data_IF_180102317654
#
_entry.id   IF_180102317654
#
_cell.length_a   1.000
_cell.length_b   1.000
_cell.length_c   1.000
_cell.angle_alpha   90.00
_cell.angle_beta   90.00
_cell.angle_gamma   90.00
#
_symmetry.space_group_name_H-M   'P 1'
#
loop_
_entity.id
_entity.type
_entity.pdbx_description
1 polymer ?
#
# COMPACT_ATOMS: atom_id res chain seq x y z
N UNK A 1 0.97 -15.76 20.13
CA UNK A 1 0.93 -14.56 19.45
C UNK A 1 1.63 -14.69 18.30
N UNK A 2 1.48 -14.87 16.90
CA UNK A 2 2.35 -15.41 15.78
C UNK A 2 3.28 -14.03 15.32
N UNK A 3 4.21 -14.22 15.39
CA UNK A 3 5.05 -12.99 15.06
C UNK A 3 5.87 -12.86 13.55
N UNK A 4 5.07 -11.90 12.95
CA UNK A 4 5.80 -11.89 11.52
C UNK A 4 6.92 -10.92 10.97
N UNK A 5 8.01 -11.04 11.91
CA UNK A 5 9.21 -10.46 12.00
C UNK A 5 10.29 -11.15 11.17
N UNK A 6 11.06 -10.25 10.21
CA UNK A 6 11.67 -11.16 9.31
C UNK A 6 12.63 -10.54 8.89
N UNK A 7 13.63 -10.75 7.64
CA UNK A 7 14.86 -9.73 7.47
C UNK A 7 14.06 -8.21 6.90
N UNK A 8 13.24 -7.86 6.76
CA UNK A 8 12.67 -7.03 6.08
C UNK A 8 11.84 -5.70 6.74
N UNK A 9 10.92 -6.25 7.57
CA UNK A 9 9.91 -5.83 8.80
C UNK A 9 10.14 -6.32 9.95
N UNK A 10 10.01 -5.50 10.80
CA UNK A 10 9.41 -5.52 12.63
C UNK A 10 8.41 -5.42 12.78
N UNK A 11 7.67 -6.87 13.39
CA UNK A 11 6.22 -6.61 14.09
C UNK A 11 6.26 -5.86 15.65
N UNK A 12 5.58 -4.98 15.56
CA UNK A 12 5.56 -4.48 16.97
C UNK A 12 4.19 -4.39 17.50
N UNK A 13 3.73 -4.61 18.70
CA UNK A 13 2.68 -4.54 19.46
C UNK A 13 2.86 -3.81 20.61
N UNK A 14 2.38 -2.61 20.64
CA UNK A 14 2.24 -1.38 21.14
C UNK A 14 0.82 -0.97 22.39
N UNK A 15 0.43 -1.67 23.18
CA UNK A 15 -0.35 -1.26 23.98
C UNK A 15 -1.65 -1.91 23.80
N UNK A 16 -1.40 -3.14 22.90
CA UNK A 16 -2.54 -3.79 22.13
C UNK A 16 -2.86 -3.67 20.84
N UNK A 17 -1.92 -2.29 20.30
CA UNK A 17 -2.00 -2.04 18.48
C UNK A 17 -1.22 -2.40 18.04
N UNK A 18 -1.04 -3.38 16.95
CA UNK A 18 -0.09 -4.56 15.84
C UNK A 18 -0.16 -3.91 14.83
N UNK A 19 0.82 -3.56 14.72
CA UNK A 19 1.33 -3.02 13.07
C UNK A 19 2.81 -3.44 13.07
N UNK A 20 3.16 -3.31 11.15
CA UNK A 20 4.44 -3.84 10.83
C UNK A 20 5.14 -2.46 11.01
N UNK A 21 6.36 -2.66 10.51
CA UNK A 21 7.25 -1.00 10.39
C UNK A 21 8.94 -1.73 9.67
N UNK A 22 8.97 -1.54 7.95
CA UNK A 22 9.78 -1.75 7.12
C UNK A 22 11.48 -1.25 8.02
N UNK A 23 12.66 -2.32 8.50
CA UNK A 23 13.55 -2.05 8.89
C UNK A 23 14.17 -0.61 8.27
N UNK A 24 14.04 -0.76 6.99
CA UNK A 24 14.75 0.44 5.94
C UNK A 24 14.15 1.41 5.99
N UNK A 25 13.12 1.71 6.77
CA UNK A 25 12.70 2.83 6.89
C UNK A 25 13.20 3.66 7.96
N UNK A 26 13.12 2.68 9.32
CA UNK A 26 13.36 3.14 10.27
C UNK A 26 14.90 3.32 10.28
N UNK A 27 15.45 3.35 9.53
CA UNK A 27 16.99 4.20 9.09
C UNK A 27 16.65 5.87 9.64
N UNK A 28 15.08 6.09 9.27
CA UNK A 28 15.02 7.41 8.95
C UNK A 28 13.82 7.75 9.92
N UNK A 29 14.07 7.19 11.44
CA UNK A 29 12.95 7.36 12.07
C UNK A 29 13.18 8.89 12.44
N UNK A 30 14.23 9.38 12.43
CA UNK A 30 14.24 11.29 12.47
C UNK A 30 13.54 11.94 11.62
N UNK A 31 13.19 11.33 10.44
CA UNK A 31 12.43 11.94 9.49
C UNK A 31 11.18 11.63 9.20
N UNK A 32 10.99 10.35 8.97
CA UNK A 32 9.26 9.89 8.83
C UNK A 32 9.34 8.54 9.87
N UNK A 33 7.86 8.82 9.90
CA UNK A 33 7.36 7.48 10.29
C UNK A 33 6.43 6.95 9.42
N UNK A 34 6.43 5.18 10.07
CA UNK A 34 5.26 4.54 8.90
C UNK A 34 4.75 3.34 9.72
N UNK A 35 3.79 2.46 9.30
CA UNK A 35 3.13 1.65 9.70
C UNK A 35 2.19 1.14 8.47
N UNK A 36 2.29 -0.23 8.82
CA UNK A 36 1.16 -1.29 8.07
C UNK A 36 0.29 -2.00 9.37
N UNK A 37 -0.73 -1.67 9.08
CA UNK A 37 -1.81 -2.07 10.05
C UNK A 37 -1.38 -3.70 10.58
N UNK A 38 -2.04 -4.70 11.40
CA UNK A 38 -2.14 -5.98 11.52
C UNK A 38 -2.88 -6.49 12.81
N UNK A 39 -3.70 -7.29 12.13
CA UNK A 39 -4.82 -7.51 13.51
C UNK A 39 -6.08 -7.40 12.67
N UNK A 40 -7.10 -8.49 12.54
CA UNK A 40 -8.27 -8.88 12.10
C UNK A 40 -9.70 -8.32 12.99
N UNK A 41 -9.14 -7.66 14.35
CA UNK A 41 -10.24 -7.02 15.23
C UNK A 41 -10.11 -5.37 14.81
N UNK A 42 -9.48 -4.93 14.04
CA UNK A 42 -9.16 -3.88 13.32
C UNK A 42 -9.67 -3.50 11.87
N UNK A 43 -10.45 -2.37 11.57
CA UNK A 43 -10.67 -2.02 10.01
C UNK A 43 -11.12 -0.48 9.86
N UNK A 44 -10.23 -0.16 8.57
CA UNK A 44 -9.67 1.01 8.60
C UNK A 44 -10.62 1.38 7.01
N UNK A 45 -12.13 1.04 6.92
CA UNK A 45 -12.74 0.78 5.73
C UNK A 45 -13.48 2.71 6.48
N UNK A 46 -13.47 3.75 5.64
CA UNK A 46 -13.97 4.97 5.87
C UNK A 46 -15.54 4.93 5.12
N UNK A 47 -15.58 4.25 3.64
CA UNK A 47 -16.86 4.21 3.20
C UNK A 47 -17.20 3.03 2.16
N UNK A 48 -18.50 2.71 2.01
CA UNK A 48 -18.25 1.25 1.00
C UNK A 48 -18.00 1.13 -0.30
N UNK A 49 -17.73 0.22 -1.30
CA UNK A 49 -17.20 0.04 -2.21
C UNK A 49 -18.17 0.70 -2.99
N UNK A 50 -19.41 1.20 -3.22
CA UNK A 50 -20.04 2.02 -4.05
C UNK A 50 -20.33 3.25 -3.30
N UNK A 51 -19.30 3.91 -2.74
CA UNK A 51 -19.22 5.45 -2.03
C UNK A 51 -20.46 5.58 -0.96
N UNK A 52 -21.26 4.48 -1.16
CA UNK A 52 -22.35 5.03 0.06
C UNK A 52 -20.95 5.01 1.40
N UNK A 53 -21.98 5.87 2.33
CA UNK A 53 -21.55 6.24 4.09
C UNK A 53 -21.99 4.51 4.46
N UNK A 54 -20.81 4.79 5.15
CA UNK A 54 -20.84 3.59 6.40
C UNK A 54 -21.92 3.89 7.20
N UNK A 55 -22.72 2.77 7.70
CA UNK A 55 -23.53 2.97 9.10
C UNK A 55 -22.12 3.96 10.27
N UNK A 56 -22.72 4.89 11.41
CA UNK A 56 -22.20 5.92 12.26
C UNK A 56 -21.44 5.35 13.45
N UNK A 57 -21.70 3.85 13.89
CA UNK A 57 -20.74 3.25 14.25
C UNK A 57 -19.47 2.82 13.81
N UNK A 58 -19.55 1.86 12.34
CA UNK A 58 -18.77 1.96 11.66
C UNK A 58 -17.38 2.49 11.48
N UNK A 59 -18.08 3.62 10.98
CA UNK A 59 -17.24 4.84 10.55
C UNK A 59 -16.67 5.47 11.68
N UNK A 60 -17.18 5.13 13.05
CA UNK A 60 -16.56 5.45 14.40
C UNK A 60 -15.70 4.76 14.87
N UNK A 61 -15.69 3.92 14.86
CA UNK A 61 -14.89 2.57 15.25
C UNK A 61 -13.63 2.45 14.27
N UNK A 62 -13.70 2.65 12.76
CA UNK A 62 -12.78 2.87 11.52
C UNK A 62 -11.90 4.54 12.19
N UNK A 63 -12.37 5.36 12.62
CA UNK A 63 -11.59 6.44 13.59
C UNK A 63 -10.82 6.50 14.56
N UNK A 64 -11.92 5.55 15.57
CA UNK A 64 -10.98 5.08 16.48
C UNK A 64 -9.40 3.81 16.43
N UNK A 65 -10.00 2.99 15.40
CA UNK A 65 -8.81 2.48 14.82
C UNK A 65 -7.44 3.29 14.50
N UNK A 66 -8.12 4.03 13.61
CA UNK A 66 -7.21 5.14 12.75
C UNK A 66 -6.24 6.34 14.14
N UNK A 67 -7.09 6.72 15.49
CA UNK A 67 -6.39 7.18 16.16
C UNK A 67 -5.61 6.48 16.78
N UNK A 68 -5.85 5.06 17.64
CA UNK A 68 -4.74 4.02 18.14
C UNK A 68 -3.86 3.83 16.96
N UNK A 69 -4.09 3.31 15.84
CA UNK A 69 -2.62 3.09 15.31
C UNK A 69 -1.68 4.54 14.84
N UNK A 70 -2.55 5.66 15.07
CA UNK A 70 -1.51 7.12 14.62
C UNK A 70 -0.88 7.43 16.21
N UNK A 71 -1.69 7.41 17.00
CA UNK A 71 -1.08 7.11 18.12
C UNK A 71 -0.11 6.64 19.13
N UNK A 72 0.60 5.40 18.21
CA UNK A 72 1.07 4.03 18.65
C UNK A 72 2.83 4.81 17.85
N UNK A 73 2.40 5.32 16.14
CA UNK A 73 3.58 5.73 15.87
C UNK A 73 3.68 7.25 16.08
N UNK A 74 3.02 8.07 16.85
CA UNK A 74 3.10 9.27 17.54
C UNK A 74 2.81 10.46 16.55
N UNK A 75 1.82 10.53 15.34
CA UNK A 75 0.96 11.09 14.93
C UNK A 75 0.17 11.41 15.15
N UNK A 76 -0.28 12.72 14.86
CA UNK A 76 -1.87 13.09 15.46
C UNK A 76 -2.69 12.05 13.70
N UNK A 77 -3.86 11.52 14.13
CA UNK A 77 -4.72 11.38 13.50
C UNK A 77 -5.81 11.87 12.59
N UNK A 78 -5.54 13.41 12.98
CA UNK A 78 -6.52 14.49 12.53
C UNK A 78 -5.84 14.93 11.40
N UNK A 79 -4.31 14.83 10.82
CA UNK A 79 -3.96 15.00 9.82
C UNK A 79 -3.52 13.75 8.80
N UNK A 80 -4.25 12.56 8.74
CA UNK A 80 -4.53 11.54 7.90
C UNK A 80 -5.42 11.75 6.97
N UNK A 81 -4.76 12.05 5.92
CA UNK A 81 -5.56 11.87 4.45
C UNK A 81 -5.29 10.71 3.48
N UNK A 82 -6.88 10.40 3.11
CA UNK A 82 -6.62 9.42 2.70
C UNK A 82 -7.65 9.13 1.09
N UNK A 83 -7.15 8.34 0.56
CA UNK A 83 -7.42 8.47 -1.20
C UNK A 83 -9.08 7.61 -1.22
N UNK A 84 -9.66 7.51 -2.20
CA UNK A 84 -11.15 7.20 -3.02
C UNK A 84 -10.40 5.86 -3.58
N UNK A 85 -10.00 5.24 -3.27
CA UNK A 85 -8.86 4.00 -4.15
C UNK A 85 -10.64 3.31 -5.18
N UNK A 86 -10.20 3.38 -6.06
CA UNK A 86 -11.13 2.70 -7.56
C UNK A 86 -10.35 1.75 -8.41
N UNK A 87 -9.24 1.42 -8.06
CA UNK A 87 -8.27 0.55 -8.78
C UNK A 87 -7.83 1.63 -10.50
N UNK A 88 -7.68 2.50 -10.48
CA UNK A 88 -7.28 3.47 -11.44
C UNK A 88 -5.65 3.89 -10.81
N UNK A 89 -5.12 4.69 -11.63
CA UNK A 89 -3.32 4.93 -11.87
C UNK A 89 -3.34 5.94 -11.77
N UNK A 90 -4.68 7.16 -11.22
CA UNK A 90 -4.53 8.39 -11.16
C UNK A 90 -3.63 8.57 -9.43
N UNK A 91 -3.13 9.85 -9.23
CA UNK A 91 -1.91 10.13 -8.26
C UNK A 91 -2.35 11.60 -8.28
N UNK A 92 -2.77 12.31 -6.79
CA UNK A 92 -2.35 13.44 -6.15
C UNK A 92 -1.46 13.73 -5.73
N UNK A 93 -1.18 15.39 -5.33
CA UNK A 93 -0.49 15.99 -4.35
C UNK A 93 -0.91 16.53 -3.74
N UNK A 94 -1.01 15.61 -2.16
CA UNK A 94 -1.13 16.67 -1.05
C UNK A 94 -0.78 18.00 -1.29
N UNK A 95 -1.67 18.93 -1.22
CA UNK A 95 -0.96 20.35 -0.62
C UNK A 95 -1.41 21.17 0.07
N UNK A 96 -2.54 20.00 0.83
CA UNK A 96 -4.02 21.14 2.15
C UNK A 96 -2.76 21.37 3.27
N UNK A 97 -3.61 22.51 3.65
CA UNK A 97 -3.87 22.92 5.31
C UNK A 97 -4.34 21.85 5.96
N UNK A 98 -3.77 21.23 6.80
CA UNK A 98 -4.35 20.29 7.70
C UNK A 98 -5.27 20.99 8.26
N UNK A 99 -6.71 20.33 7.83
CA UNK A 99 -7.84 20.38 8.69
C UNK A 99 -8.04 20.05 10.23
N UNK A 100 -7.93 20.96 11.22
CA UNK A 100 -7.91 20.68 12.60
C UNK A 100 -8.55 19.84 13.29
N UNK A 101 -10.65 19.62 12.29
CA UNK A 101 -11.21 19.12 13.21
C UNK A 101 -11.42 17.67 12.79
N UNK A 102 -10.88 17.07 11.48
CA UNK A 102 -11.41 15.97 10.97
C UNK A 102 -10.50 15.58 9.66
N UNK A 103 -10.22 14.27 10.13
CA UNK A 103 -9.02 13.74 9.57
C UNK A 103 -9.69 13.45 7.75
N UNK A 104 -8.98 13.90 6.68
CA UNK A 104 -9.60 14.11 5.28
C UNK A 104 -9.55 12.46 5.04
N UNK A 105 -10.44 11.72 4.95
CA UNK A 105 -10.60 10.35 5.08
C UNK A 105 -11.23 9.59 3.50
N UNK A 106 -12.57 10.65 3.24
CA UNK A 106 -13.53 11.02 2.19
C UNK A 106 -13.68 12.34 0.99
N UNK A 107 -12.44 13.15 1.29
CA UNK A 107 -12.59 14.10 0.07
C UNK A 107 -12.91 13.80 -1.52
N UNK A 108 -13.59 14.32 -1.85
CA UNK A 108 -14.03 14.02 -3.48
C UNK A 108 -12.82 14.48 -4.11
N UNK A 109 -12.03 15.14 -3.92
CA UNK A 109 -10.75 16.12 -4.25
C UNK A 109 -9.44 14.75 -4.63
N UNK A 110 -9.84 13.73 -3.71
CA UNK A 110 -8.93 11.99 -3.74
C UNK A 110 -9.62 11.64 -4.29
N UNK A 111 -11.34 11.30 -4.89
CA UNK A 111 -12.02 10.32 -5.44
C UNK A 111 -11.24 9.99 -6.83
N UNK A 112 -11.36 8.75 -7.19
CA UNK A 112 -10.72 7.87 -7.99
C UNK A 112 -8.66 7.78 -7.71
N UNK A 113 -8.49 8.13 -6.77
CA UNK A 113 -7.00 8.47 -6.70
C UNK A 113 -7.01 6.86 -5.64
N UNK A 114 -5.62 6.63 -6.00
CA UNK A 114 -4.98 5.26 -6.04
C UNK A 114 -3.52 5.81 -5.15
N UNK A 115 -3.15 6.79 -5.62
CA UNK A 115 -1.72 7.38 -5.00
C UNK A 115 -1.62 8.37 -4.57
N UNK A 116 -1.55 9.22 -3.18
CA UNK A 116 -1.04 10.30 -2.77
C UNK A 116 0.85 10.84 -2.63
N UNK A 117 0.70 11.72 -2.75
CA UNK A 117 2.28 12.21 -2.76
C UNK A 117 2.55 13.66 -1.88
N UNK A 118 3.55 13.53 -1.04
CA UNK A 118 3.74 15.18 -0.41
C UNK A 118 5.07 15.22 -0.24
N UNK A 119 5.00 16.48 -0.17
CA UNK A 119 6.55 16.82 0.76
C UNK A 119 6.36 18.18 2.13
N UNK A 120 4.46 17.67 2.48
CA UNK A 120 4.69 18.14 4.14
C UNK A 120 4.41 17.96 5.18
N UNK A 121 5.25 18.48 6.02
CA UNK A 121 5.42 17.70 7.31
C UNK A 121 4.01 17.41 7.63
N UNK A 122 4.30 16.77 8.86
CA UNK A 122 2.90 16.17 9.69
C UNK A 122 1.57 15.65 8.77
N UNK A 123 1.81 15.71 7.80
CA UNK A 123 0.72 15.28 6.83
C UNK A 123 0.84 13.56 6.76
N UNK A 124 -0.49 12.54 7.63
CA UNK A 124 -0.42 11.33 7.20
C UNK A 124 -0.84 10.64 6.08
N UNK A 125 -0.22 10.32 4.98
CA UNK A 125 -1.04 9.64 4.12
C UNK A 125 -1.20 8.32 4.16
N UNK A 126 -2.54 7.56 3.66
CA UNK A 126 -3.02 6.22 4.22
C UNK A 126 -3.50 5.61 2.50
N UNK A 127 -3.15 4.79 2.51
CA UNK A 127 -4.02 3.85 1.74
C UNK A 127 -4.10 2.84 2.63
N UNK A 128 -5.36 1.86 1.72
CA UNK A 128 -5.96 0.41 2.55
C UNK A 128 -5.86 -0.70 1.61
N UNK A 129 -5.99 -1.89 1.67
CA UNK A 129 -6.02 -2.94 1.44
C UNK A 129 -6.70 -3.90 2.16
N UNK A 130 -7.11 -5.30 1.44
CA UNK A 130 -6.72 -6.28 1.40
C UNK A 130 -6.94 -7.51 0.04
N UNK A 131 -5.80 -7.73 0.20
CA UNK A 131 -4.97 -8.13 -1.08
C UNK A 131 -3.97 -7.59 -1.55
N UNK A 132 -4.90 -6.64 -1.90
CA UNK A 132 -3.91 -5.54 -2.82
C UNK A 132 -2.62 -5.15 -2.31
N UNK A 133 -1.92 -4.85 -3.64
CA UNK A 133 -0.53 -4.33 -3.09
C UNK A 133 -0.70 -2.91 -2.37
N UNK A 134 0.49 -2.43 -1.40
CA UNK A 134 0.04 -0.96 -0.82
C UNK A 134 2.03 -1.00 -0.98
N UNK A 135 2.36 0.20 -1.47
CA UNK A 135 3.66 0.91 -1.46
C UNK A 135 3.94 2.26 -1.10
N UNK A 136 4.68 1.77 -0.16
CA UNK A 136 5.24 3.32 0.97
C UNK A 136 6.09 3.79 -0.15
N UNK A 137 6.73 4.55 -0.45
CA UNK A 137 7.64 5.52 -1.29
C UNK A 137 8.63 6.41 -0.68
N UNK A 138 9.70 6.87 -0.29
CA UNK A 138 10.24 8.01 0.06
C UNK A 138 11.40 8.45 -0.21
N UNK A 139 11.67 9.55 -0.56
CA UNK A 139 12.93 9.80 -0.86
C UNK A 139 13.80 10.63 0.25
N UNK A 140 14.99 10.51 1.33
CA UNK A 140 15.53 11.05 1.97
C UNK A 140 16.16 12.32 1.28
N UNK A 141 16.76 12.37 0.31
CA UNK A 141 17.27 14.06 -0.85
C UNK A 141 16.31 15.03 -0.20
N UNK A 142 14.94 14.57 -1.14
CA UNK A 142 13.62 15.80 -1.36
C UNK A 142 13.29 15.85 -0.59
N UNK A 143 13.15 14.78 1.25
CA UNK A 143 11.89 14.57 2.34
C UNK A 143 10.53 14.69 1.46
N UNK A 144 10.31 13.60 0.29
CA UNK A 144 9.22 13.37 -0.27
C UNK A 144 8.64 11.71 0.61
N UNK A 145 7.34 11.88 0.32
CA UNK A 145 6.76 10.52 1.20
C UNK A 145 5.58 10.40 0.15
N UNK A 146 5.19 9.47 -0.95
CA UNK A 146 4.16 8.52 -1.22
C UNK A 146 3.45 7.52 -0.60
N UNK A 147 2.22 7.09 -0.69
CA UNK A 147 1.71 6.27 -0.69
C UNK A 147 0.39 6.05 -1.54
N UNK A 148 0.67 4.66 -2.00
CA UNK A 148 -0.10 4.00 -3.13
C UNK A 148 -0.33 2.93 -3.14
N UNK A 149 -1.71 2.64 -3.81
CA UNK A 149 -2.46 1.24 -3.68
C UNK A 149 -2.10 0.90 -5.28
N UNK A 150 -1.62 -0.64 -5.55
CA UNK A 150 -1.61 -0.99 -6.26
C UNK A 150 -2.42 -2.28 -6.63
N UNK A 151 -3.55 -2.66 -7.00
CA UNK A 151 -4.68 -3.77 -7.27
C UNK A 151 -4.15 -4.63 -8.25
N UNK A 152 -4.42 -5.13 -9.02
CA UNK A 152 -4.23 -6.10 -10.17
C UNK A 152 -4.15 -4.99 -11.28
N UNK A 153 -5.29 -4.77 -11.46
CA UNK A 153 -5.54 -2.91 -12.41
C UNK A 153 -4.23 -2.23 -12.55
N UNK A 154 -4.36 -1.74 -10.73
CA UNK A 154 -3.29 -0.73 -11.04
C UNK A 154 -1.71 -1.37 -11.60
N UNK A 155 -1.15 -2.27 -11.10
CA UNK A 155 0.12 -2.74 -11.73
C UNK A 155 0.28 -2.98 -13.06
N UNK A 156 -1.08 -3.65 -13.75
CA UNK A 156 -1.29 -3.51 -15.19
C UNK A 156 -1.51 -1.89 -15.92
N UNK A 157 -1.76 -0.76 -14.68
CA UNK A 157 -1.46 0.39 -15.60
C UNK A 157 -0.16 1.16 -14.97
N UNK A 158 0.82 -0.07 -14.44
CA UNK A 158 2.18 0.56 -13.83
C UNK A 158 2.02 1.65 -13.12
N UNK A 159 1.25 2.11 -12.09
CA UNK A 159 1.00 2.84 -11.18
C UNK A 159 1.93 3.44 -10.48
N UNK A 160 2.88 1.83 -9.75
CA UNK A 160 4.00 1.96 -9.36
C UNK A 160 5.04 3.00 -10.37
N UNK A 161 5.34 3.04 -11.24
CA UNK A 161 6.21 3.34 -12.17
C UNK A 161 5.64 4.80 -12.39
N UNK A 162 4.61 5.50 -12.32
CA UNK A 162 3.99 6.69 -12.16
C UNK A 162 4.25 7.32 -11.06
N UNK A 163 3.96 6.07 -10.01
CA UNK A 163 4.39 7.39 -8.96
C UNK A 163 5.60 8.01 -8.76
N UNK A 164 6.53 7.27 -9.24
CA UNK A 164 8.24 7.70 -9.21
C UNK A 164 8.01 9.24 -9.95
N UNK A 165 7.59 8.21 -11.36
CA UNK A 165 7.83 9.69 -12.29
C UNK A 165 7.06 11.13 -11.68
N UNK A 166 6.01 10.74 -11.00
CA UNK A 166 5.86 12.51 -10.51
C UNK A 166 6.33 12.68 -9.34
N UNK A 167 7.00 11.89 -8.68
CA UNK A 167 7.73 11.85 -7.46
C UNK A 167 8.90 13.20 -8.18
N UNK A 168 9.16 12.67 -9.21
CA UNK A 168 10.57 12.83 -10.39
C UNK A 168 10.23 14.00 -11.10
N UNK A 169 9.40 14.49 -11.40
CA UNK A 169 8.98 15.43 -12.60
C UNK A 169 8.18 16.97 -11.96
N UNK A 170 7.36 16.18 -10.86
CA UNK A 170 6.51 17.44 -10.00
C UNK A 170 7.78 17.95 -8.59
N UNK A 171 8.23 17.10 -8.09
CA UNK A 171 8.81 17.05 -6.97
C UNK A 171 10.21 16.87 -6.96
N UNK A 172 10.53 16.92 -7.89
CA UNK A 172 12.75 16.87 -7.95
C UNK A 172 13.06 15.62 -7.42
N UNK A 173 12.59 14.87 -7.12
CA UNK A 173 13.18 13.15 -6.72
C UNK A 173 14.14 13.08 -7.85
N UNK A 174 14.85 11.63 -7.67
CA UNK A 174 15.94 11.31 -8.20
C UNK A 174 15.55 9.75 -8.29
N UNK A 175 15.33 8.37 -9.27
CA UNK A 175 14.78 7.19 -8.69
C UNK A 175 15.79 6.69 -7.71
N UNK A 176 17.14 6.78 -8.45
CA UNK A 176 18.32 6.20 -7.15
C UNK A 176 18.06 6.33 -5.55
N UNK A 177 17.68 7.12 -5.36
CA UNK A 177 17.37 8.01 -4.27
C UNK A 177 15.86 7.47 -3.11
N UNK A 178 14.90 7.06 -4.41
CA UNK A 178 13.82 6.76 -3.83
C UNK A 178 13.65 5.19 -3.44
N UNK A 179 13.51 4.92 -1.93
CA UNK A 179 12.89 3.43 -1.31
C UNK A 179 11.83 3.57 -1.64
N UNK A 180 11.33 2.55 -1.86
CA UNK A 180 10.01 1.83 -2.09
C UNK A 180 10.01 0.62 -1.09
N UNK A 181 9.06 0.45 -0.15
CA UNK A 181 8.40 -0.56 0.62
C UNK A 181 7.14 -1.24 0.01
N UNK A 182 7.24 -2.30 -0.32
CA UNK A 182 5.80 -3.30 -0.63
C UNK A 182 5.05 -3.54 0.73
N UNK A 183 4.08 -3.50 1.17
CA UNK A 183 3.37 -3.97 1.93
C UNK A 183 3.04 -5.22 1.61
N UNK A 184 2.38 -6.19 3.11
CA UNK A 184 1.93 -7.36 3.17
C UNK A 184 0.62 -7.14 1.87
N UNK A 185 0.25 -8.39 1.09
CA UNK A 185 -0.64 -8.02 0.05
C UNK A 185 -0.93 -10.10 -0.39
N UNK A 186 -1.44 -10.43 -1.57
CA UNK A 186 -1.80 -11.54 -1.75
C UNK A 186 -0.41 -11.70 -2.64
N UNK A 187 -0.17 -12.99 -2.51
CA UNK A 187 1.56 -13.66 -3.47
C UNK A 187 0.69 -14.42 -4.06
N UNK A 188 1.68 -14.92 -5.00
CA UNK A 188 1.68 -15.34 -6.22
C UNK A 188 1.28 -16.89 -5.89
N UNK A 189 1.62 -17.48 -4.32
CA UNK A 189 1.10 -18.33 -3.73
C UNK A 189 -0.44 -18.51 -4.19
N UNK A 190 -1.24 -17.37 -3.84
CA UNK A 190 -2.30 -17.50 -3.73
C UNK A 190 -3.53 -16.22 -4.89
N UNK A 191 -2.64 -15.41 -5.22
CA UNK A 191 -3.16 -14.58 -6.81
C UNK A 191 -3.35 -15.87 -8.15
N UNK A 192 -4.37 -16.34 -7.56
CA UNK A 192 -5.07 -17.43 -8.91
C UNK A 192 -5.86 -16.79 -9.99
N UNK A 193 -5.63 -16.22 -11.52
CA UNK A 193 -6.71 -15.71 -12.29
C UNK A 193 -7.11 -16.34 -12.92
N UNK A 194 -7.98 -16.38 -14.04
CA UNK A 194 -8.49 -16.80 -15.19
C UNK A 194 -8.27 -16.42 -16.09
N UNK A 195 -8.32 -16.73 -17.55
CA UNK A 195 -7.68 -16.20 -18.97
C UNK A 195 -7.75 -15.03 -19.41
N UNK A 196 -8.56 -14.00 -18.83
CA UNK A 196 -9.24 -13.16 -19.22
C UNK A 196 -8.11 -12.19 -18.65
N UNK A 197 -8.05 -12.27 -17.74
CA UNK A 197 -6.70 -11.10 -16.35
C UNK A 197 -5.36 -12.00 -17.04
N UNK A 198 -4.98 -13.17 -17.51
CA UNK A 198 -3.55 -13.88 -17.61
C UNK A 198 -3.37 -13.23 -18.89
N UNK A 199 -4.39 -12.79 -19.84
CA UNK A 199 -4.00 -12.54 -21.26
C UNK A 199 -3.48 -11.11 -21.57
N UNK A 200 -4.34 -10.14 -20.29
CA UNK A 200 -4.07 -8.57 -20.47
C UNK A 200 -2.76 -8.59 -19.39
N UNK A 201 -2.09 -9.54 -18.59
CA UNK A 201 -0.91 -9.40 -18.18
C UNK A 201 -0.13 -9.49 -18.86
N UNK A 202 0.09 -10.99 -20.01
CA UNK A 202 0.76 -11.27 -20.91
C UNK A 202 0.72 -9.72 -22.06
N UNK A 203 -0.15 -9.61 -22.19
CA UNK A 203 0.16 -7.93 -23.59
C UNK A 203 0.75 -7.23 -22.32
N UNK A 204 0.34 -6.70 -21.93
CA UNK A 204 1.12 -5.06 -21.03
C UNK A 204 2.24 -5.28 -20.67
N UNK A 205 2.73 -6.56 -20.24
CA UNK A 205 4.16 -7.05 -19.82
C UNK A 205 5.09 -8.26 -20.74
N UNK A 206 4.43 -7.77 -21.88
CA UNK A 206 5.49 -8.57 -23.09
C UNK A 206 7.02 -8.14 -23.07
N UNK A 207 6.93 -7.25 -22.58
CA UNK A 207 8.56 -6.78 -22.49
C UNK A 207 8.96 -7.62 -21.78
N UNK A 208 8.61 -7.86 -20.88
CA UNK A 208 9.00 -8.94 -19.50
C UNK A 208 9.51 -10.11 -19.65
N UNK A 209 8.63 -10.70 -20.97
CA UNK A 209 8.20 -12.26 -21.29
C UNK A 209 8.01 -13.22 -20.30
N UNK A 210 6.50 -12.44 -19.45
CA UNK A 210 6.22 -12.94 -18.24
C UNK A 210 5.73 -14.76 -18.13
N UNK A 211 4.99 -15.01 -19.58
CA UNK A 211 4.68 -15.50 -19.66
C UNK A 211 5.61 -17.15 -19.69
N UNK A 212 6.50 -17.13 -20.02
CA UNK A 212 8.04 -17.99 -20.24
C UNK A 212 8.48 -17.67 -18.58
N UNK A 213 8.36 -16.85 -18.06
CA UNK A 213 8.96 -16.70 -16.78
C UNK A 213 8.47 -17.22 -15.67
N UNK A 214 8.03 -18.53 -15.13
CA UNK A 214 7.60 -19.54 -13.93
C UNK A 214 7.78 -18.91 -12.95
N UNK A 215 8.75 -17.68 -12.48
CA UNK A 215 8.92 -17.14 -11.08
C UNK A 215 7.46 -15.84 -11.45
N UNK A 216 7.03 -15.57 -12.04
CA UNK A 216 5.71 -14.91 -12.52
C UNK A 216 5.20 -15.17 -12.65
N UNK A 217 4.95 -16.11 -13.94
CA UNK A 217 3.36 -16.91 -14.06
C UNK A 217 3.50 -18.18 -14.30
N UNK A 218 2.61 -18.86 -13.85
CA UNK A 218 2.70 -20.28 -13.71
C UNK A 218 0.69 -20.93 -13.61
N UNK A 219 1.09 -21.65 -15.15
CA UNK A 219 -0.38 -22.52 -15.11
C UNK A 219 -0.56 -23.64 -14.28
N UNK A 220 -1.44 -23.35 -13.55
CA UNK A 220 -2.11 -24.66 -13.06
C UNK A 220 -2.57 -26.17 -13.14
N UNK A 221 -2.00 -27.34 -12.94
CA UNK A 221 -1.58 -28.23 -13.58
C UNK A 221 -3.13 -28.71 -13.37
N UNK A 222 -4.52 -29.22 -14.53
CA UNK A 222 -5.34 -29.52 -14.89
C UNK A 222 -6.29 -28.25 -14.67
N UNK A 223 -5.89 -27.35 -14.97
CA UNK A 223 -6.97 -25.94 -14.80
C UNK A 223 -6.45 -25.24 -15.29
N UNK A 224 -7.16 -24.64 -16.44
CA UNK A 224 -7.34 -23.39 -17.03
C UNK A 224 -7.02 -21.93 -16.24
N UNK A 225 -6.52 -21.89 -15.36
CA UNK A 225 -6.21 -21.03 -13.52
C UNK A 225 -4.57 -20.70 -14.15
N UNK A 226 -4.23 -19.79 -13.91
CA UNK A 226 -2.73 -18.95 -13.27
C UNK A 226 -2.30 -18.36 -12.43
N UNK A 227 -1.41 -19.04 -11.64
CA UNK A 227 -0.91 -18.42 -10.68
C UNK A 227 0.05 -16.70 -10.84
N UNK A 228 -0.40 -15.32 -10.81
CA UNK A 228 0.86 -14.53 -11.42
C UNK A 228 1.41 -14.10 -9.82
N UNK A 229 2.46 -13.64 -10.22
CA UNK A 229 3.27 -12.37 -9.17
C UNK A 229 3.01 -10.88 -9.65
N UNK A 230 2.52 -10.40 -8.62
CA UNK A 230 2.42 -8.68 -9.07
C UNK A 230 3.81 -8.61 -8.53
N UNK A 231 3.68 -8.63 -7.24
CA UNK A 231 4.79 -8.37 -6.37
C UNK A 231 6.10 -8.23 -7.34
N UNK A 232 6.38 -9.80 -7.60
CA UNK A 232 7.59 -9.47 -8.97
C UNK A 232 7.39 -8.95 -9.80
N UNK A 233 6.31 -8.34 -10.51
CA UNK A 233 6.09 -7.52 -11.45
C UNK A 233 6.49 -6.13 -11.34
N UNK A 234 5.75 -5.60 -10.12
CA UNK A 234 6.20 -4.38 -9.59
C UNK A 234 7.43 -4.11 -9.45
N UNK A 235 8.27 -4.93 -8.76
CA UNK A 235 9.66 -5.05 -8.56
C UNK A 235 10.76 -4.77 -9.17
N UNK A 236 10.27 -5.52 -10.57
CA UNK A 236 10.52 -5.24 -11.79
C UNK A 236 10.46 -4.15 -12.82
N UNK A 237 9.60 -3.30 -12.54
CA UNK A 237 9.23 -2.13 -13.59
C UNK A 237 9.48 -1.31 -12.53
N UNK A 238 9.54 -1.22 -11.12
CA UNK A 238 10.55 0.01 -10.43
C UNK A 238 11.66 -0.06 -10.75
N UNK A 239 12.76 -1.13 -11.07
CA UNK A 239 13.69 -1.53 -11.03
C UNK A 239 14.13 -0.82 -12.65
N UNK A 240 13.16 -1.12 -13.39
CA UNK A 240 13.57 -0.65 -14.73
C UNK A 240 12.93 1.16 -14.66
N UNK A 241 12.35 1.60 -13.56
CA UNK A 241 12.32 3.01 -13.70
C UNK A 241 13.24 3.87 -12.74
N UNK A 242 14.42 3.01 -12.48
CA UNK A 242 15.74 3.59 -11.73
C UNK A 242 15.88 3.81 -10.43
N UNK A 243 15.10 2.62 -9.77
CA UNK A 243 15.15 2.43 -8.18
C UNK A 243 16.83 1.70 -8.32
N UNK A 244 17.16 1.53 -7.40
CA UNK A 244 18.26 0.92 -6.69
C UNK A 244 17.56 -0.77 -6.41
N UNK A 245 17.98 -1.46 -6.44
CA UNK A 245 17.49 -2.99 -6.35
C UNK A 245 17.81 -3.38 -4.40
N UNK A 246 19.14 -2.48 -3.68
CA UNK A 246 18.98 -2.61 -2.49
C UNK A 246 17.38 -1.47 -1.74
N UNK A 247 17.04 -0.40 -2.73
CA UNK A 247 15.50 0.34 -2.26
C UNK A 247 14.50 -0.61 -2.63
N UNK A 248 14.40 -1.37 -3.08
CA UNK A 248 12.66 -1.85 -3.70
C UNK A 248 13.03 -3.13 -2.83
N UNK A 249 12.16 -2.50 -1.31
CA UNK A 249 12.21 -3.57 -0.28
C UNK A 249 10.78 -4.57 -0.11
N UNK A 250 10.63 -5.85 -0.03
CA UNK A 250 9.49 -6.41 -0.10
C UNK A 250 8.80 -7.09 1.67
N UNK A 251 7.93 -6.80 2.04
CA UNK A 251 7.45 -6.99 3.61
C UNK A 251 7.83 -8.81 3.32
N UNK A 252 7.79 -9.97 1.52
CA UNK A 252 7.67 -11.09 2.16
C UNK A 252 6.27 -11.48 2.52
N UNK A 253 5.07 -10.76 3.01
CA UNK A 253 4.33 -11.31 3.41
C UNK A 253 2.97 -11.47 2.90
N UNK A 254 2.41 -12.64 2.84
CA UNK A 254 1.34 -13.23 1.51
C UNK A 254 -0.27 -12.84 3.05
N UNK A 255 -0.67 -11.95 2.43
CA UNK A 255 -2.08 -11.97 3.07
C UNK A 255 -2.93 -13.07 3.69
N UNK A 256 -3.07 -13.88 2.48
CA UNK A 256 -4.07 -14.95 2.61
C UNK A 256 -3.29 -16.31 3.77
N UNK A 257 -1.73 -16.25 3.39
CA UNK A 257 -1.38 -17.18 4.83
C UNK A 257 -1.06 -16.58 6.00
N UNK A 258 -1.58 -15.22 5.98
CA UNK A 258 -1.44 -14.70 7.48
C UNK A 258 -3.23 -14.32 7.84
N UNK A 259 -4.01 -14.77 7.57
CA UNK A 259 -5.14 -14.74 7.08
C UNK A 259 -5.82 -14.08 8.67
N UNK A 260 -5.00 -14.90 9.61
CA UNK A 260 -5.79 -15.02 11.03
C UNK A 260 -4.86 -12.85 11.45
N UNK A 261 -4.60 -12.91 10.97
CA UNK A 261 -3.64 -11.12 11.66
C UNK A 261 -3.39 -10.16 9.94
N UNK A 262 -3.86 -10.67 8.85
CA UNK A 262 -4.40 -9.43 7.79
C UNK A 262 -5.33 -9.74 6.83
N UNK A 263 -6.18 -8.84 6.83
CA UNK A 263 -7.38 -8.89 6.08
C UNK A 263 -7.14 -9.59 4.83
N UNK A 264 -8.15 -10.17 3.95
CA UNK A 264 -8.09 -10.39 2.50
C UNK A 264 -9.70 -10.91 2.01
N UNK A 265 -9.33 -10.08 1.11
CA UNK A 265 -10.82 -10.35 0.27
C UNK A 265 -10.92 -11.73 -0.32
N UNK A 266 -9.95 -12.46 -0.27
CA UNK A 266 -9.96 -13.88 -1.33
C UNK A 266 -10.43 -14.81 0.22
N UNK A 267 -10.22 -14.50 1.59
CA UNK A 267 -10.31 -15.56 2.30
C UNK A 267 -11.80 -15.03 2.93
N UNK A 268 -11.81 -13.51 3.01
CA UNK A 268 -13.43 -12.74 3.87
C UNK A 268 -14.22 -12.85 3.29
N UNK A 269 -14.12 -12.97 1.69
CA UNK A 269 -15.32 -12.50 0.61
C UNK A 269 -16.49 -11.29 0.95
N UNK A 270 -17.90 -11.20 1.03
CA UNK A 270 -18.04 -10.33 1.41
C UNK A 270 -18.09 -9.84 2.98
N UNK A 271 -18.14 -8.84 3.15
CA UNK A 271 -17.77 -8.22 4.61
C UNK A 271 -16.56 -8.34 4.71
N UNK A 272 -15.44 -8.28 4.23
CA UNK A 272 -14.05 -8.06 4.69
C UNK A 272 -13.78 -6.92 5.18
N UNK A 273 -12.27 -6.95 6.71
CA UNK A 273 -12.30 -5.29 7.11
C UNK A 273 -11.05 -4.67 6.14
N UNK A 274 -10.22 -3.95 6.19
CA UNK A 274 -9.15 -3.54 5.15
C UNK A 274 -8.36 -3.24 6.31
N UNK A 275 -7.08 -3.42 5.92
CA UNK A 275 -5.70 -3.01 6.79
C UNK A 275 -5.50 -1.58 5.86
N UNK A 276 -4.37 -0.40 6.62
CA UNK A 276 -3.87 0.34 6.29
C UNK A 276 -2.21 0.58 6.53
N UNK A 277 -2.03 1.47 5.15
CA UNK A 277 -0.35 1.45 4.98
C UNK A 277 -0.53 3.21 5.44
N UNK A 278 0.62 3.69 6.86
CA UNK A 278 0.61 4.77 6.79
C UNK A 278 2.29 5.19 6.61
N UNK A 279 2.16 6.47 6.32
CA UNK A 279 3.87 6.83 6.34
C UNK A 279 3.42 8.96 6.65
N UNK A 280 4.36 9.36 6.62
CA UNK A 280 3.96 10.68 7.28
C UNK A 280 5.94 11.09 7.58
N UNK A 281 5.87 12.32 6.94
CA UNK A 281 7.19 13.24 7.32
C UNK A 281 6.98 13.98 8.53
N UNK A 282 8.10 13.96 9.76
CA UNK A 282 8.03 14.31 11.23
C UNK A 282 8.51 15.77 10.76
N UNK A 283 7.07 16.64 11.49
CA UNK A 283 8.16 17.97 11.89
C UNK A 283 9.30 18.47 12.76
N UNK A 284 9.54 19.23 13.02
CA UNK A 284 10.56 19.81 13.86
C UNK A 284 10.00 19.82 14.69
#
# INVERSE_FOLDING_TARGET
>A
MKDLSNENVVHINKNGVQYLQFRKLLEYSNVITHAYSIGTEVNFRTARANKQQLPEQEFKKAMQDYERLCNAIKVDYKNVVKTNQEHTDNIAIANKKINKNLPDVNLEEYSRTDGIITQKENLVLSTTNADCILLLFFDPVTKTIANTHSGWKGTLQRISVKTVEKMVNELGCKPQDIICCICPSIRKCHFEVDKDVKDLFEEEFKDLNISKNIDIMEKQKDKEKWNIDTVLINKIILKKAGLKTENIIDSGLCSVCNKDLIHSFRVEKQGYGLNTALISLLGK
#
